data_IF_305113495836
#
_entry.id   IF_305113495836
#
_cell.length_a   1.000
_cell.length_b   1.000
_cell.length_c   1.000
_cell.angle_alpha   90.00
_cell.angle_beta   90.00
_cell.angle_gamma   90.00
#
_symmetry.space_group_name_H-M   'P 1'
#
loop_
_entity.id
_entity.type
_entity.pdbx_description
1 polymer ?
#
# COMPACT_ATOMS: atom_id res chain seq x y z
N UNK A 1 1.41 10.90 -13.78
CA UNK A 1 2.64 11.36 -12.72
C UNK A 1 3.81 10.21 -12.76
N UNK A 2 5.01 10.26 -12.56
CA UNK A 2 6.11 9.73 -12.11
C UNK A 2 6.05 9.31 -10.85
N UNK A 3 6.76 8.05 -10.57
CA UNK A 3 6.81 7.18 -9.42
C UNK A 3 7.81 8.28 -8.87
N UNK A 4 8.88 8.92 -9.11
CA UNK A 4 9.42 9.87 -8.12
C UNK A 4 8.76 11.60 -7.74
N UNK A 5 7.96 11.84 -8.91
CA UNK A 5 6.96 13.00 -8.24
C UNK A 5 6.07 12.43 -7.30
N UNK A 6 5.44 11.85 -7.18
CA UNK A 6 4.34 11.00 -6.10
C UNK A 6 5.17 11.25 -4.77
N UNK A 7 6.23 10.19 -4.79
CA UNK A 7 7.46 10.06 -3.64
C UNK A 7 7.58 11.47 -3.37
N UNK A 8 7.75 12.47 -4.00
CA UNK A 8 8.95 13.75 -3.38
C UNK A 8 7.54 14.21 -2.85
N UNK A 9 6.10 14.20 -3.34
CA UNK A 9 4.99 15.22 -2.79
C UNK A 9 4.77 14.73 -1.70
N UNK A 10 4.92 13.55 -1.56
CA UNK A 10 4.10 12.74 -0.03
C UNK A 10 5.34 11.94 0.78
N UNK A 11 6.47 12.31 0.61
CA UNK A 11 7.26 12.10 1.83
C UNK A 11 7.14 11.68 2.80
N UNK A 12 6.48 13.03 3.53
CA UNK A 12 6.51 13.50 4.64
C UNK A 12 5.14 12.58 5.08
N UNK A 13 4.33 12.10 4.13
CA UNK A 13 3.29 10.89 4.44
C UNK A 13 3.74 9.52 4.74
N UNK A 14 4.43 9.13 3.79
CA UNK A 14 5.24 7.74 3.66
C UNK A 14 6.52 7.66 4.88
N UNK A 15 7.06 8.82 5.72
CA UNK A 15 7.97 8.35 6.45
C UNK A 15 7.14 8.72 8.11
N UNK A 16 6.04 9.37 8.06
CA UNK A 16 4.84 8.87 8.89
C UNK A 16 4.24 7.63 9.01
N UNK A 17 3.90 7.06 7.87
CA UNK A 17 3.23 5.70 8.12
C UNK A 17 4.32 4.70 8.44
N UNK A 18 5.80 4.98 8.18
CA UNK A 18 6.65 4.10 8.46
C UNK A 18 7.17 3.98 9.78
N UNK A 19 6.66 5.26 10.45
CA UNK A 19 7.18 5.44 11.99
C UNK A 19 5.87 4.63 12.51
N UNK A 20 4.68 5.10 12.12
CA UNK A 20 3.61 4.28 13.11
C UNK A 20 3.87 2.74 12.77
N UNK A 21 4.34 2.12 12.13
CA UNK A 21 5.11 0.60 11.98
C UNK A 21 6.27 0.35 13.05
N UNK A 22 6.63 1.06 13.91
CA UNK A 22 8.05 1.04 14.49
C UNK A 22 9.14 0.93 13.60
N UNK A 23 9.21 1.80 12.85
CA UNK A 23 10.40 1.00 11.69
C UNK A 23 11.33 2.58 12.32
N UNK A 24 12.81 2.31 12.40
CA UNK A 24 13.79 3.38 12.83
C UNK A 24 13.56 4.39 11.52
N UNK A 25 12.83 4.30 10.18
CA UNK A 25 13.56 4.96 9.15
C UNK A 25 13.11 6.61 9.78
N UNK A 26 14.23 6.94 9.13
CA UNK A 26 14.03 8.60 9.46
C UNK A 26 14.20 9.61 8.26
N UNK A 27 14.86 8.92 7.32
CA UNK A 27 14.51 9.38 5.77
C UNK A 27 14.61 8.45 4.88
N UNK A 28 14.33 9.13 3.49
CA UNK A 28 14.69 8.06 2.31
C UNK A 28 14.50 9.62 0.92
N UNK A 29 15.51 8.45 0.03
CA UNK A 29 16.01 9.61 -0.92
C UNK A 29 15.99 8.85 -1.94
N UNK A 30 15.70 9.19 -3.25
CA UNK A 30 15.52 8.52 -4.51
C UNK A 30 17.18 9.42 -4.77
N UNK A 31 17.84 7.67 -5.91
CA UNK A 31 18.57 7.76 -6.82
C UNK A 31 18.60 6.75 -8.22
N UNK A 32 18.88 7.82 -9.34
CA UNK A 32 19.06 7.37 -10.42
C UNK A 32 19.98 6.09 -11.04
N UNK A 33 19.79 5.32 -11.60
CA UNK A 33 20.60 3.57 -11.56
C UNK A 33 20.42 3.66 -13.03
N UNK A 34 21.81 3.19 -13.48
CA UNK A 34 21.86 2.79 -14.95
C UNK A 34 22.16 1.46 -14.84
N UNK A 35 20.95 0.28 -15.70
CA UNK A 35 21.44 -0.75 -15.14
C UNK A 35 21.06 -1.44 -16.66
N UNK A 36 22.20 -2.70 -17.07
CA UNK A 36 21.96 -3.10 -18.58
C UNK A 36 20.48 -4.31 -18.39
N UNK A 37 19.45 -3.81 -19.13
CA UNK A 37 18.42 -4.60 -18.98
C UNK A 37 18.41 -5.62 -20.13
N UNK A 38 18.21 -6.72 -20.41
CA UNK A 38 17.96 -7.59 -21.83
C UNK A 38 17.00 -6.98 -22.71
N UNK A 39 17.42 -7.27 -24.19
CA UNK A 39 16.76 -6.84 -25.24
C UNK A 39 16.26 -8.14 -26.28
N UNK A 40 14.87 -8.51 -26.28
CA UNK A 40 15.02 -9.56 -27.49
C UNK A 40 15.56 -8.25 -29.12
N UNK A 41 16.42 -8.93 -30.24
CA UNK A 41 16.24 -8.38 -31.25
C UNK A 41 15.61 -8.19 -31.70
N UNK A 42 14.97 -9.43 -31.71
CA UNK A 42 13.54 -9.76 -32.74
C UNK A 42 12.66 -11.41 -32.20
N UNK A 43 11.64 -11.35 -32.78
CA UNK A 43 10.78 -12.54 -31.70
C UNK A 43 11.68 -14.14 -32.58
N UNK A 44 12.55 -14.85 -31.85
CA UNK A 44 12.57 -15.74 -32.26
C UNK A 44 14.22 -15.99 -31.90
N UNK A 45 15.16 -14.61 -31.93
CA UNK A 45 16.14 -14.53 -32.39
C UNK A 45 16.93 -14.77 -30.58
N UNK A 46 17.98 -15.47 -30.79
CA UNK A 46 18.94 -16.12 -29.43
C UNK A 46 19.72 -14.79 -29.19
N UNK A 47 19.90 -14.17 -29.65
CA UNK A 47 21.07 -12.98 -29.10
C UNK A 47 20.11 -11.67 -28.30
N UNK A 48 21.13 -11.75 -27.28
CA UNK A 48 20.80 -10.99 -26.45
C UNK A 48 21.38 -9.83 -26.42
N UNK A 49 20.37 -8.96 -26.62
CA UNK A 49 21.25 -7.74 -26.56
C UNK A 49 21.07 -6.80 -25.37
N UNK A 50 21.73 -5.95 -24.81
CA UNK A 50 21.49 -5.36 -23.66
C UNK A 50 21.42 -3.45 -23.71
N UNK A 51 20.49 -3.14 -23.53
CA UNK A 51 19.87 -1.70 -23.44
C UNK A 51 20.80 -1.12 -21.52
N UNK A 52 20.78 0.02 -21.87
CA UNK A 52 21.06 0.55 -20.53
C UNK A 52 19.72 1.29 -20.10
N UNK A 53 18.74 0.95 -18.97
CA UNK A 53 17.57 2.33 -18.41
C UNK A 53 18.07 2.20 -17.43
N UNK A 54 17.12 3.53 -17.03
CA UNK A 54 17.42 3.91 -16.04
C UNK A 54 15.88 3.70 -14.83
N UNK A 55 16.80 3.32 -13.74
CA UNK A 55 15.95 3.00 -12.93
C UNK A 55 15.89 3.52 -11.60
N UNK A 56 15.01 3.96 -10.89
CA UNK A 56 14.90 4.53 -9.70
C UNK A 56 14.90 3.53 -8.56
N UNK A 57 16.07 4.08 -7.83
CA UNK A 57 16.47 3.27 -6.43
C UNK A 57 15.96 4.27 -4.97
N UNK A 58 15.52 3.72 -4.18
CA UNK A 58 15.28 4.14 -2.80
C UNK A 58 16.11 3.64 -1.74
N UNK A 59 16.94 4.89 -1.47
CA UNK A 59 17.74 4.88 0.39
C UNK A 59 17.16 5.07 1.51
N UNK A 60 17.57 4.39 2.46
CA UNK A 60 16.48 4.61 3.65
C UNK A 60 17.87 5.22 4.66
N UNK A 61 17.57 6.04 5.47
CA UNK A 61 18.67 6.35 6.42
C UNK A 61 17.88 6.02 8.12
N UNK A 62 18.43 5.84 8.86
CA UNK A 62 17.85 5.14 10.12
C UNK A 62 18.29 6.11 11.00
N UNK A 63 17.81 6.56 12.42
CA UNK A 63 17.92 7.45 13.40
C UNK A 63 18.78 6.80 14.12
N UNK A 64 19.08 5.93 14.53
CA UNK A 64 20.68 4.83 14.68
C UNK A 64 21.54 5.22 13.96
N UNK A 65 21.71 4.95 12.97
CA UNK A 65 22.36 5.00 11.92
C UNK A 65 22.42 6.26 10.64
N UNK A 66 22.44 7.20 11.37
CA UNK A 66 22.08 8.64 10.28
C UNK A 66 23.47 8.65 9.28
N UNK A 67 24.76 8.28 9.52
CA UNK A 67 25.68 8.33 8.45
C UNK A 67 25.41 7.38 7.14
N UNK A 68 24.68 6.49 7.37
CA UNK A 68 24.32 4.98 6.87
C UNK A 68 23.47 5.15 6.10
N UNK A 69 23.70 4.91 4.64
CA UNK A 69 22.11 4.43 3.61
C UNK A 69 22.29 3.53 3.12
N UNK A 70 20.75 2.50 3.29
CA UNK A 70 20.75 1.08 3.02
C UNK A 70 19.86 1.10 2.07
N UNK A 71 20.17 0.39 0.97
CA UNK A 71 18.94 -0.04 -0.44
C UNK A 71 17.62 -0.03 0.07
N UNK A 72 16.47 0.31 0.04
CA UNK A 72 15.35 -0.08 0.45
C UNK A 72 15.05 -1.42 -0.31
N UNK A 73 14.98 -1.70 -1.62
CA UNK A 73 14.85 -3.19 -2.32
C UNK A 73 15.74 -4.34 -1.70
N UNK A 74 17.11 -3.73 -1.54
CA UNK A 74 17.97 -5.20 -0.72
C UNK A 74 18.27 -5.45 0.66
N UNK A 75 18.33 -4.17 1.67
CA UNK A 75 18.61 -4.06 2.91
C UNK A 75 17.51 -3.91 3.68
N UNK A 76 16.36 -3.38 3.76
CA UNK A 76 15.07 -3.60 4.51
C UNK A 76 14.34 -4.93 4.42
N UNK A 77 13.68 -4.78 5.77
CA UNK A 77 12.96 -6.41 5.78
C UNK A 77 11.35 -6.26 4.98
N UNK A 78 11.50 -7.73 4.49
CA UNK A 78 10.19 -7.57 3.69
C UNK A 78 9.11 -6.59 3.76
N UNK A 79 8.24 -6.77 5.42
CA UNK A 79 7.18 -5.99 5.51
C UNK A 79 7.43 -4.46 5.11
N UNK A 80 9.02 -3.80 5.67
CA UNK A 80 9.15 -2.11 5.22
C UNK A 80 8.85 -2.32 3.52
N UNK A 81 9.58 -3.21 2.90
CA UNK A 81 9.43 -3.31 1.06
C UNK A 81 8.51 -3.02 1.14
N UNK A 82 7.25 -4.38 1.47
CA UNK A 82 5.90 -4.29 1.07
C UNK A 82 4.82 -2.44 1.11
N UNK A 83 4.99 -2.81 2.63
CA UNK A 83 4.65 -1.21 3.09
C UNK A 83 4.44 -0.19 2.16
N UNK A 84 6.34 0.10 1.71
CA UNK A 84 6.65 0.97 0.60
C UNK A 84 5.76 1.10 -0.35
N UNK A 85 5.86 0.25 -1.01
CA UNK A 85 4.83 -0.11 -2.32
C UNK A 85 3.76 0.12 -2.38
N UNK A 86 2.97 -0.62 -0.88
CA UNK A 86 1.59 -0.16 -1.12
C UNK A 86 1.32 1.36 -1.12
N UNK A 87 2.25 1.69 -0.27
CA UNK A 87 2.07 3.37 0.25
C UNK A 87 2.22 4.09 -1.20
N UNK A 88 2.78 4.04 -2.00
CA UNK A 88 3.68 4.64 -3.65
C UNK A 88 2.03 4.44 -3.95
N UNK A 89 1.36 3.25 -4.09
CA UNK A 89 0.39 3.06 -4.53
C UNK A 89 -0.78 3.67 -4.11
N UNK A 90 -0.99 3.45 -3.28
CA UNK A 90 -2.33 4.42 -2.69
C UNK A 90 -1.97 6.17 -2.66
N UNK A 91 -1.04 6.81 -2.75
CA UNK A 91 -0.44 7.95 -2.96
C UNK A 91 -0.49 8.49 -4.11
N UNK A 92 -0.86 7.49 -5.34
CA UNK A 92 -0.95 7.70 -6.85
C UNK A 92 -2.40 7.83 -6.77
N UNK A 93 -3.01 6.42 -6.07
CA UNK A 93 -4.51 6.99 -6.01
C UNK A 93 -5.38 7.90 -5.43
N UNK A 94 -5.01 8.63 -4.17
CA UNK A 94 -5.67 9.58 -3.86
C UNK A 94 -5.15 11.18 -4.39
N UNK A 95 -3.77 10.79 -4.85
CA UNK A 95 -3.27 12.38 -5.71
C UNK A 95 -3.82 12.22 -7.29
N UNK A 96 -4.45 11.48 -7.97
CA UNK A 96 -5.13 10.50 -8.84
C UNK A 96 -6.44 10.53 -9.25
N UNK A 97 -7.07 11.06 -8.23
CA UNK A 97 -8.50 10.50 -8.12
C UNK A 97 -8.69 9.15 -8.31
N UNK A 98 -7.69 7.98 -8.13
CA UNK A 98 -8.58 6.65 -8.79
C UNK A 98 -9.35 5.77 -7.98
N UNK A 99 -9.61 4.87 -8.47
CA UNK A 99 -10.27 4.02 -7.66
C UNK A 99 -9.45 2.74 -7.36
N UNK A 100 -8.88 2.18 -6.32
CA UNK A 100 -7.80 0.98 -6.25
C UNK A 100 -8.68 -0.34 -5.37
N UNK A 101 -8.63 -1.52 -6.17
CA UNK A 101 -8.92 -3.03 -5.68
C UNK A 101 -7.93 -3.63 -5.43
N UNK A 102 -8.23 -3.96 -3.83
CA UNK A 102 -6.83 -4.66 -3.01
C UNK A 102 -8.03 -5.95 -2.47
N UNK A 103 -7.02 -7.41 -2.50
CA UNK A 103 -7.46 -8.37 -2.25
C UNK A 103 -6.60 -8.43 -1.09
N UNK A 104 -7.04 -9.06 0.08
CA UNK A 104 -6.56 -9.10 1.44
C UNK A 104 -5.90 -8.17 1.88
N UNK A 105 -6.08 -6.38 2.06
CA UNK A 105 -5.96 -5.76 2.52
C UNK A 105 -4.96 -5.48 3.35
N UNK A 106 -5.07 -6.25 4.62
CA UNK A 106 -4.38 -6.05 5.29
C UNK A 106 -3.38 -7.46 6.04
N UNK A 107 -2.76 -8.30 5.07
CA UNK A 107 -1.83 -9.23 4.80
C UNK A 107 -0.72 -8.60 5.29
N UNK A 108 -0.50 -8.73 6.20
CA UNK A 108 1.17 -8.51 6.70
C UNK A 108 1.10 -7.36 7.28
N UNK A 109 0.02 -6.07 7.44
CA UNK A 109 0.35 -4.91 7.46
C UNK A 109 -0.34 -4.74 9.26
N UNK A 110 0.42 -3.94 10.07
CA UNK A 110 0.22 -3.85 11.38
C UNK A 110 -1.64 -2.99 11.32
N UNK A 111 -2.18 -3.68 12.01
CA UNK A 111 -3.78 -2.85 12.37
C UNK A 111 -3.98 -1.43 12.30
N UNK A 112 -3.38 -0.25 13.11
CA UNK A 112 -2.82 1.11 13.44
C UNK A 112 -2.33 1.29 11.72
N UNK A 113 -1.28 0.40 10.94
CA UNK A 113 -1.33 1.41 9.57
C UNK A 113 -2.54 0.78 8.49
N UNK A 114 -3.03 -0.21 9.15
CA UNK A 114 -4.38 -0.48 7.90
C UNK A 114 -5.43 0.64 8.21
N UNK A 115 -5.79 0.87 9.81
CA UNK A 115 -6.36 2.48 9.89
C UNK A 115 -5.94 3.74 9.34
N UNK A 116 -4.72 3.49 9.31
CA UNK A 116 -4.33 5.17 8.90
C UNK A 116 -4.46 5.15 7.49
N UNK A 117 -4.15 4.11 6.71
CA UNK A 117 -4.35 4.30 5.29
C UNK A 117 -5.76 4.38 4.75
N UNK A 118 -7.00 3.90 6.10
CA UNK A 118 -8.21 4.43 5.59
C UNK A 118 -8.63 5.32 6.08
N UNK A 119 -7.76 6.16 6.63
CA UNK A 119 -8.03 7.60 7.59
C UNK A 119 -7.34 8.43 6.10
N UNK A 120 -6.31 8.29 5.27
CA UNK A 120 -5.69 8.91 4.21
C UNK A 120 -6.85 8.81 2.94
N UNK A 121 -7.26 7.34 2.94
CA UNK A 121 -8.43 7.55 1.61
C UNK A 121 -9.37 8.01 1.73
N UNK A 122 -10.22 8.00 3.14
CA UNK A 122 -11.40 8.79 3.38
C UNK A 122 -10.76 10.43 3.50
N UNK A 123 -10.19 11.33 3.72
CA UNK A 123 -9.39 12.32 3.54
C UNK A 123 -9.26 12.99 1.95
N UNK A 124 -9.56 11.96 1.16
CA UNK A 124 -9.37 12.29 -0.37
C UNK A 124 -10.92 12.74 -1.09
N UNK A 125 -11.41 13.29 -1.19
CA UNK A 125 -12.75 13.79 -1.90
C UNK A 125 -13.23 13.05 -3.01
N UNK A 126 -12.38 12.37 -3.95
CA UNK A 126 -12.92 11.73 -5.14
C UNK A 126 -11.62 10.07 -5.34
N UNK A 127 -11.03 9.99 -4.23
CA UNK A 127 -10.47 8.27 -4.22
C UNK A 127 -11.66 7.49 -3.54
N UNK A 128 -11.21 5.68 -4.23
CA UNK A 128 -12.03 4.75 -3.62
C UNK A 128 -11.31 3.82 -3.43
N UNK A 129 -11.61 3.01 -2.17
CA UNK A 129 -10.51 1.72 -2.24
C UNK A 129 -11.93 0.79 -1.72
N UNK A 130 -11.31 0.10 -2.72
CA UNK A 130 -12.19 -1.48 -2.35
C UNK A 130 -11.71 -2.79 -1.94
N UNK A 131 -11.73 -3.11 -0.40
CA UNK A 131 -11.14 -3.90 -0.14
C UNK A 131 -11.19 -5.29 0.63
N UNK A 132 -10.28 -6.73 0.05
CA UNK A 132 -11.27 -7.40 1.08
C UNK A 132 -10.24 -7.78 2.14
N UNK A 133 -10.99 -8.10 3.53
CA UNK A 133 -10.22 -8.51 4.50
C UNK A 133 -10.49 -9.81 5.36
N UNK A 134 -9.93 -10.75 5.78
CA UNK A 134 -10.35 -11.29 7.35
C UNK A 134 -10.49 -10.67 8.59
N UNK A 135 -9.64 -9.53 8.71
CA UNK A 135 -9.57 -9.11 10.23
C UNK A 135 -10.57 -8.14 10.49
N UNK A 136 -11.25 -8.56 11.56
CA UNK A 136 -12.58 -7.80 11.75
C UNK A 136 -12.39 -6.64 12.63
N UNK A 137 -10.53 -6.71 13.21
CA UNK A 137 -10.87 -5.11 13.87
C UNK A 137 -10.42 -4.41 12.80
N UNK A 138 -10.83 -4.65 11.56
CA UNK A 138 -11.25 -3.21 11.01
C UNK A 138 -12.48 -2.49 10.44
N UNK A 139 -12.92 -3.46 11.30
CA UNK A 139 -14.59 -2.97 11.65
C UNK A 139 -14.30 -1.80 12.37
N UNK A 140 -14.56 -1.12 12.33
CA UNK A 140 -14.23 0.13 12.91
C UNK A 140 -15.39 1.37 12.94
N UNK A 141 -16.47 1.37 13.32
CA UNK A 141 -17.72 1.97 12.87
C UNK A 141 -17.57 3.91 13.26
N UNK A 142 -16.19 4.82 13.34
CA UNK A 142 -16.11 6.05 13.42
C UNK A 142 -15.18 6.00 12.55
N UNK A 143 -14.82 5.04 11.46
CA UNK A 143 -14.05 4.66 9.89
C UNK A 143 -14.96 4.50 8.96
N UNK A 144 -16.00 3.46 9.56
CA UNK A 144 -16.09 2.95 8.36
C UNK A 144 -18.03 2.94 8.15
N UNK A 145 -19.04 3.11 7.90
CA UNK A 145 -20.27 3.45 7.43
C UNK A 145 -20.86 1.85 7.96
N UNK A 146 -21.69 1.83 8.17
CA UNK A 146 -22.63 -0.02 7.81
C UNK A 146 -22.43 -0.10 6.70
N UNK A 147 -22.90 0.51 5.80
CA UNK A 147 -23.06 0.36 4.61
C UNK A 147 -22.02 0.28 3.40
N UNK A 148 -20.69 0.77 3.70
CA UNK A 148 -19.61 0.10 3.45
C UNK A 148 -19.15 -1.16 3.99
N UNK A 149 -19.57 -1.86 4.75
CA UNK A 149 -19.18 -2.99 5.84
C UNK A 149 -19.83 -4.14 4.44
N UNK A 150 -19.54 -5.31 4.01
CA UNK A 150 -20.34 -6.25 3.14
C UNK A 150 -19.36 -7.94 3.64
N UNK A 151 -20.11 -8.65 3.96
CA UNK A 151 -19.87 -9.96 4.71
C UNK A 151 -20.27 -10.46 2.97
N UNK A 152 -19.36 -11.43 2.98
CA UNK A 152 -19.27 -12.67 2.04
C UNK A 152 -19.08 -13.88 2.52
N UNK A 153 -19.98 -14.75 2.44
CA UNK A 153 -19.95 -16.14 2.79
C UNK A 153 -20.13 -16.98 2.01
N UNK A 154 -19.30 -18.02 2.04
CA UNK A 154 -19.76 -19.77 1.06
C UNK A 154 -19.92 -20.46 1.83
N UNK A 155 -21.41 -20.52 1.18
CA UNK A 155 -22.29 -22.10 1.65
C UNK A 155 -21.81 -23.24 1.55
N UNK A 156 -22.95 -24.34 2.02
CA UNK A 156 -22.60 -25.58 2.13
C UNK A 156 -22.50 -26.08 0.94
N UNK A 157 -23.85 -25.43 -0.09
CA UNK A 157 -23.87 -25.61 -1.36
C UNK A 157 -22.85 -25.82 -2.13
N UNK A 158 -21.77 -24.47 -1.76
CA UNK A 158 -20.99 -23.87 -2.61
C UNK A 158 -21.26 -22.46 -3.25
N UNK A 159 -22.38 -22.27 -2.78
CA UNK A 159 -22.87 -20.71 -3.42
C UNK A 159 -22.43 -19.95 -2.23
N UNK A 160 -22.58 -18.40 -2.54
CA UNK A 160 -22.15 -17.61 -2.01
C UNK A 160 -22.82 -16.11 -1.84
N UNK A 161 -23.47 -16.67 -0.67
CA UNK A 161 -24.09 -15.15 0.17
C UNK A 161 -23.57 -13.85 0.56
N UNK A 162 -24.38 -13.17 0.19
CA UNK A 162 -23.22 -11.64 0.17
C UNK A 162 -24.56 -10.44 0.65
N UNK A 163 -24.36 -10.09 2.17
CA UNK A 163 -25.09 -9.07 2.54
C UNK A 163 -24.09 -7.57 3.49
N UNK A 164 -25.07 -6.58 3.75
CA UNK A 164 -24.56 -5.53 4.34
C UNK A 164 -24.60 -5.80 6.10
N UNK A 165 -23.42 -4.94 6.51
CA UNK A 165 -23.68 -4.66 7.93
C UNK A 165 -24.97 -3.77 7.97
N UNK A 166 -25.39 -3.24 7.29
CA UNK A 166 -26.57 -2.10 6.95
C UNK A 166 -27.87 -3.10 7.49
N UNK A 167 -27.79 -4.39 6.78
CA UNK A 167 -29.06 -5.16 6.73
C UNK A 167 -29.35 -5.36 8.43
N UNK A 168 -28.30 -5.38 9.35
CA UNK A 168 -28.18 -5.90 10.69
C UNK A 168 -29.23 -4.68 11.69
N UNK A 169 -30.50 -5.07 11.70
CA UNK A 169 -31.39 -3.62 12.52
C UNK A 169 -30.65 -3.14 13.64
N UNK A 170 -30.03 -4.71 14.97
CA UNK A 170 -29.86 -4.68 16.43
C UNK A 170 -28.51 -4.37 16.24
N UNK A 171 -27.72 -4.08 15.00
CA UNK A 171 -26.11 -3.77 15.89
C UNK A 171 -25.76 -2.38 15.94
N UNK A 172 -26.23 -2.25 17.80
CA UNK A 172 -25.92 -0.87 18.41
C UNK A 172 -24.45 0.06 18.02
N UNK A 173 -24.77 1.46 17.79
CA UNK A 173 -23.13 2.31 17.18
C UNK A 173 -22.13 2.10 18.86
N UNK A 174 -23.25 1.51 19.74
CA UNK A 174 -21.94 2.14 21.43
C UNK A 174 -21.51 0.60 21.32
N UNK A 175 -20.17 0.07 20.75
CA UNK A 175 -19.59 -0.65 21.89
C UNK A 175 -18.62 0.10 22.35
N UNK A 176 -18.53 0.54 23.44
CA UNK A 176 -17.65 1.43 24.13
C UNK A 176 -15.82 0.72 24.19
#
# INVERSE_FOLDING_TARGET
>A
VSVEENFKAYKKIILKALAICDTDICDIKVRHEQVPAPVMSSPGSLELNFRMIDILRFQTTHKRSPEVSFDLDVEESNGTRKLFQILLRLLDVVRNRKSLMMDEFDMGLHTRLAGFILDLIHASESSQLLFTSHNTNLIDMRRLRKDQVVFVNKLEDGSTDVYSLYDYKDFRENMD
#
